data_IF_245667439730
#
_entry.id   IF_245667439730
#
_cell.length_a   1.000
_cell.length_b   1.000
_cell.length_c   1.000
_cell.angle_alpha   90.00
_cell.angle_beta   90.00
_cell.angle_gamma   90.00
#
_symmetry.space_group_name_H-M   'P 1'
#
loop_
_entity.id
_entity.type
_entity.pdbx_description
1 polymer ?
#
# COMPACT_ATOMS: atom_id res chain seq x y z
N UNK A 1 -22.58 -23.99 -17.83
CA UNK A 1 -21.96 -22.95 -17.76
C UNK A 1 -20.82 -22.35 -16.34
N UNK A 2 -19.46 -22.92 -16.74
CA UNK A 2 -18.91 -22.47 -15.38
C UNK A 2 -18.38 -21.47 -15.19
N UNK A 3 -18.75 -20.68 -14.02
CA UNK A 3 -18.39 -19.41 -14.04
C UNK A 3 -16.54 -19.51 -13.78
N UNK A 4 -15.96 -18.62 -14.25
CA UNK A 4 -14.41 -18.12 -14.32
C UNK A 4 -14.23 -18.76 -12.86
N UNK A 5 -13.22 -19.03 -12.41
CA UNK A 5 -12.17 -19.46 -11.21
C UNK A 5 -12.21 -17.86 -10.61
N UNK A 6 -12.48 -17.39 -9.57
CA UNK A 6 -12.51 -16.65 -8.42
C UNK A 6 -10.73 -16.12 -8.18
N UNK A 7 -10.08 -16.90 -8.58
CA UNK A 7 -8.57 -16.95 -8.75
C UNK A 7 -8.17 -15.94 -9.99
N UNK A 8 -9.17 -15.22 -10.76
CA UNK A 8 -9.01 -14.64 -11.49
C UNK A 8 -8.74 -12.94 -11.30
N UNK A 9 -8.69 -12.61 -10.44
CA UNK A 9 -8.47 -11.10 -10.19
C UNK A 9 -6.96 -11.14 -11.46
N UNK A 10 -7.11 -10.25 -12.20
CA UNK A 10 -6.11 -9.99 -13.35
C UNK A 10 -5.27 -9.37 -12.45
N UNK A 11 -3.84 -9.58 -12.75
CA UNK A 11 -3.25 -8.90 -11.81
C UNK A 11 -2.64 -7.46 -11.89
N UNK A 12 -3.38 -6.60 -13.30
CA UNK A 12 -3.71 -4.91 -12.67
C UNK A 12 -4.80 -4.95 -11.45
N UNK A 13 -5.95 -5.74 -11.43
CA UNK A 13 -6.60 -5.59 -10.51
C UNK A 13 -6.38 -5.90 -9.07
N UNK A 14 -5.28 -7.04 -8.38
CA UNK A 14 -4.66 -7.30 -7.62
C UNK A 14 -4.10 -5.70 -7.25
N UNK A 15 -3.15 -5.42 -8.31
CA UNK A 15 -1.88 -4.08 -8.08
C UNK A 15 -2.92 -3.33 -7.04
N UNK A 16 -3.84 -2.76 -7.85
CA UNK A 16 -4.92 -1.64 -7.64
C UNK A 16 -5.23 -1.82 -6.01
N UNK A 17 -5.90 -3.00 -5.77
CA UNK A 17 -6.24 -3.27 -4.46
C UNK A 17 -4.85 -3.49 -3.54
N UNK A 18 -4.03 -3.71 -3.85
CA UNK A 18 -2.64 -3.65 -2.89
C UNK A 18 -2.61 -2.36 -2.40
N UNK A 19 -2.23 -1.62 -3.76
CA UNK A 19 -1.83 -0.24 -3.65
C UNK A 19 -2.54 0.76 -2.63
N UNK A 20 -4.11 0.66 -2.61
CA UNK A 20 -5.14 1.13 -1.99
C UNK A 20 -5.12 1.04 -0.50
N UNK A 21 -4.80 -0.73 -0.12
CA UNK A 21 -4.77 -1.19 1.10
C UNK A 21 -2.90 -0.33 1.86
N UNK A 22 -2.22 -0.38 1.04
CA UNK A 22 -1.09 0.27 1.70
C UNK A 22 -1.55 1.82 1.75
N UNK A 23 -1.92 2.78 1.12
CA UNK A 23 -2.18 3.91 0.77
C UNK A 23 -2.37 4.24 2.63
N UNK A 24 -4.28 3.28 2.46
CA UNK A 24 -4.78 3.09 3.53
C UNK A 24 -3.57 2.97 4.90
N UNK A 25 -3.11 2.05 5.51
CA UNK A 25 -2.07 1.64 6.57
C UNK A 25 -1.14 3.34 6.28
N UNK A 26 -0.60 3.85 5.16
CA UNK A 26 -0.03 5.03 5.59
C UNK A 26 -1.01 6.30 6.61
N UNK A 27 -2.11 6.08 5.85
CA UNK A 27 -3.14 7.38 6.18
C UNK A 27 -3.33 7.02 8.06
N UNK A 28 -3.23 5.67 8.07
CA UNK A 28 -4.06 5.63 9.43
C UNK A 28 -2.71 5.56 10.67
N UNK A 29 -0.95 5.39 9.86
CA UNK A 29 -0.05 5.69 10.58
C UNK A 29 0.15 7.21 11.26
N UNK A 30 -0.21 8.01 10.22
CA UNK A 30 0.15 9.17 10.37
C UNK A 30 -1.60 10.13 11.04
N UNK A 31 -2.57 9.48 10.80
CA UNK A 31 -3.54 9.51 12.10
C UNK A 31 -3.45 9.54 13.44
N UNK A 32 -2.69 7.77 13.36
CA UNK A 32 -2.34 7.70 14.50
C UNK A 32 -0.82 8.84 15.30
N UNK A 33 0.11 9.20 14.47
CA UNK A 33 0.72 9.97 14.76
C UNK A 33 0.62 11.56 15.20
N UNK A 34 -0.73 12.02 14.79
CA UNK A 34 -1.11 12.87 14.56
C UNK A 34 -1.95 13.05 16.14
N UNK A 35 -2.51 12.42 16.47
CA UNK A 35 -3.14 11.60 17.45
C UNK A 35 -2.38 11.92 18.96
N UNK A 36 -1.23 10.88 18.72
CA UNK A 36 0.04 10.84 19.38
C UNK A 36 1.04 11.77 19.88
N UNK A 37 0.91 12.95 19.13
CA UNK A 37 1.98 13.75 18.87
C UNK A 37 2.25 14.49 20.22
N UNK A 38 1.63 14.50 21.51
CA UNK A 38 1.63 14.81 22.52
C UNK A 38 2.67 13.61 23.30
N UNK A 39 3.00 12.30 22.60
CA UNK A 39 3.82 11.35 23.65
C UNK A 39 4.82 10.81 22.49
N UNK A 40 5.41 11.22 21.89
CA UNK A 40 6.66 10.24 20.99
C UNK A 40 7.15 10.92 20.01
N UNK A 41 8.69 10.81 19.68
CA UNK A 41 9.51 10.70 18.75
C UNK A 41 9.39 9.49 17.69
N UNK A 42 9.11 9.52 16.12
CA UNK A 42 9.01 9.23 15.20
C UNK A 42 10.11 7.99 15.85
N UNK A 43 9.32 6.59 15.82
CA UNK A 43 10.35 5.28 16.31
C UNK A 43 11.26 4.29 14.83
N UNK A 44 12.50 4.31 15.16
CA UNK A 44 13.01 3.99 14.04
C UNK A 44 12.39 2.61 13.30
N UNK A 45 11.61 2.18 13.87
CA UNK A 45 10.79 1.11 13.30
C UNK A 45 9.77 1.59 12.67
N UNK A 46 8.83 2.46 13.16
CA UNK A 46 7.90 3.49 12.38
C UNK A 46 8.80 4.31 10.82
N UNK A 47 9.50 5.04 11.08
CA UNK A 47 10.46 4.98 9.36
C UNK A 47 10.66 4.44 8.75
N UNK A 48 10.93 2.99 9.30
CA UNK A 48 11.85 1.95 8.11
C UNK A 48 10.36 1.55 7.59
N UNK A 49 9.26 1.06 8.61
CA UNK A 49 8.10 0.80 8.22
C UNK A 49 7.29 2.09 6.84
N UNK A 50 7.48 2.89 6.82
CA UNK A 50 6.75 3.86 5.91
C UNK A 50 7.88 3.94 4.84
N UNK A 51 8.85 3.70 5.14
CA UNK A 51 9.61 3.85 3.99
C UNK A 51 10.08 2.50 3.27
N UNK A 52 9.54 1.49 3.63
CA UNK A 52 9.00 0.46 2.98
C UNK A 52 7.83 0.05 2.20
N UNK A 53 6.89 1.05 2.52
CA UNK A 53 5.43 0.42 1.95
C UNK A 53 5.59 2.03 0.68
N UNK A 54 6.20 2.77 1.12
CA UNK A 54 6.50 3.73 -0.19
C UNK A 54 7.42 2.70 -1.32
N UNK A 55 8.42 2.57 -1.43
CA UNK A 55 8.91 1.16 -2.17
C UNK A 55 8.12 0.49 -2.62
N UNK A 56 7.47 -0.02 -1.85
CA UNK A 56 6.23 -0.99 -2.55
C UNK A 56 5.42 -0.32 -3.18
N UNK A 57 4.57 0.74 -2.90
CA UNK A 57 4.07 1.56 -3.73
C UNK A 57 4.61 2.28 -5.26
N UNK A 58 5.68 2.78 -5.03
CA UNK A 58 6.95 2.72 -6.00
C UNK A 58 6.54 1.69 -6.90
N UNK A 59 7.23 0.97 -6.56
CA UNK A 59 7.24 -0.49 -7.44
C UNK A 59 5.52 -0.71 -7.91
N UNK A 60 4.48 -0.60 -7.43
CA UNK A 60 3.68 -1.17 -8.11
C UNK A 60 2.86 -0.01 -9.40
N UNK A 61 3.73 0.93 -8.78
CA UNK A 61 3.23 2.16 -9.75
C UNK A 61 3.55 1.66 -11.19
N UNK A 62 5.21 1.76 -11.25
CA UNK A 62 5.93 1.03 -11.92
C UNK A 62 5.36 -0.21 -13.49
N UNK A 63 4.94 -1.25 -12.14
CA UNK A 63 4.43 -2.60 -12.30
C UNK A 63 2.75 -2.53 -13.25
N UNK A 64 1.82 -1.38 -13.19
CA UNK A 64 0.75 -1.04 -13.11
C UNK A 64 1.19 -0.43 -14.58
N UNK A 65 2.50 1.18 -14.88
CA UNK A 65 2.84 1.49 -16.10
C UNK A 65 3.21 0.67 -17.24
N UNK A 66 3.85 -0.31 -16.77
CA UNK A 66 4.50 -1.60 -17.77
C UNK A 66 3.42 -2.21 -18.07
N UNK A 67 1.87 -2.53 -17.29
CA UNK A 67 1.07 -3.11 -18.24
C UNK A 67 -0.21 -2.71 -18.79
N UNK A 68 0.07 -0.70 -18.92
CA UNK A 68 -0.47 -0.58 -19.54
C UNK A 68 -0.53 0.09 -20.83
N UNK A 69 0.75 -0.14 -21.46
CA UNK A 69 1.42 -0.35 -22.68
C UNK A 69 0.99 -1.99 -23.45
#
# INVERSE_FOLDING_TARGET
MNKPPQSSAQVPDYLKARKLHLSGIIAVIAGMKKLNARANKDTKVEALTIGAIKAELDFIDLQLKRKSS
#
